data_IF_045292038985
#
_entry.id   IF_045292038985
#
_cell.length_a   1.000
_cell.length_b   1.000
_cell.length_c   1.000
_cell.angle_alpha   90.00
_cell.angle_beta   90.00
_cell.angle_gamma   90.00
#
_symmetry.space_group_name_H-M   'P 1'
#
loop_
_entity.id
_entity.type
_entity.pdbx_description
1 polymer ?
#
# COMPACT_ATOMS: atom_id res chain seq x y z
N UNK A 1 0.75 -0.95 9.91
CA UNK A 1 0.63 0.66 9.71
C UNK A 1 -0.99 1.32 10.15
N UNK A 2 -1.85 1.37 11.04
CA UNK A 2 -2.79 1.81 11.62
C UNK A 2 -2.15 3.30 12.10
N UNK A 3 -3.27 4.37 11.38
CA UNK A 3 -2.87 5.54 12.36
C UNK A 3 -4.77 5.84 13.21
N UNK A 4 -4.70 6.42 14.53
CA UNK A 4 -5.54 6.74 15.39
C UNK A 4 -5.58 8.08 15.48
N UNK A 5 -6.56 8.80 15.83
CA UNK A 5 -6.69 10.10 16.37
C UNK A 5 -7.15 9.63 17.57
N UNK A 6 -6.63 10.18 18.81
CA UNK A 6 -6.42 10.46 19.96
C UNK A 6 -7.69 11.31 20.66
N UNK A 7 -8.16 12.30 19.78
CA UNK A 7 -9.31 13.25 20.12
C UNK A 7 -9.88 13.72 18.97
N UNK A 8 -11.55 14.40 18.70
CA UNK A 8 -12.19 14.78 17.87
C UNK A 8 -11.11 16.30 16.74
N UNK A 9 -10.37 16.63 17.37
CA UNK A 9 -9.22 17.66 16.41
C UNK A 9 -8.69 17.18 15.39
N UNK A 10 -7.83 16.08 16.09
CA UNK A 10 -6.80 14.94 15.38
C UNK A 10 -7.96 14.46 14.27
N UNK A 11 -8.84 13.72 14.58
CA UNK A 11 -9.80 13.28 14.08
C UNK A 11 -10.47 13.67 12.63
N UNK A 12 -10.44 14.99 13.01
CA UNK A 12 -11.27 16.21 11.75
C UNK A 12 -9.81 16.32 10.74
N UNK A 13 -8.70 16.56 11.78
CA UNK A 13 -8.14 17.13 10.89
C UNK A 13 -7.14 15.94 9.76
N UNK A 14 -7.12 14.43 10.09
CA UNK A 14 -6.82 13.18 9.47
C UNK A 14 -7.68 13.03 8.75
N UNK A 15 -9.03 13.48 8.75
CA UNK A 15 -9.92 13.16 7.78
C UNK A 15 -9.78 14.16 6.64
N UNK A 16 -9.63 15.44 6.94
CA UNK A 16 -9.63 16.29 5.94
C UNK A 16 -8.18 16.39 5.02
N UNK A 17 -7.15 15.70 5.74
CA UNK A 17 -5.77 15.32 5.21
C UNK A 17 -6.03 14.23 3.96
N UNK A 18 -7.20 13.20 4.57
CA UNK A 18 -7.08 11.90 3.95
C UNK A 18 -7.70 12.34 2.82
N UNK A 19 -9.02 13.21 2.64
CA UNK A 19 -9.91 13.74 1.65
C UNK A 19 -9.14 14.60 0.95
N UNK A 20 -7.76 15.17 1.25
CA UNK A 20 -7.08 15.93 0.25
C UNK A 20 -6.08 15.49 -0.36
N UNK A 21 -5.87 14.49 0.15
CA UNK A 21 -4.25 13.55 -0.09
C UNK A 21 -3.63 14.08 0.48
N UNK A 22 -3.38 14.75 1.55
CA UNK A 22 -1.80 15.22 2.07
C UNK A 22 -1.27 14.66 2.62
N UNK A 23 -1.77 12.82 2.37
CA UNK A 23 -1.15 11.97 3.35
C UNK A 23 -0.38 10.95 2.53
N UNK A 24 1.20 11.23 2.04
CA UNK A 24 1.96 9.98 1.67
C UNK A 24 2.01 8.73 2.33
N UNK A 25 1.89 7.78 1.43
CA UNK A 25 1.75 6.37 1.92
C UNK A 25 2.61 5.01 1.07
N UNK A 26 3.89 4.94 1.43
CA UNK A 26 4.63 3.68 1.27
C UNK A 26 4.46 2.08 1.72
N UNK A 27 4.19 1.42 0.50
CA UNK A 27 4.54 -0.48 0.75
C UNK A 27 5.52 -0.66 0.16
N UNK A 28 6.26 -2.00 0.92
CA UNK A 28 6.80 -2.71 0.10
C UNK A 28 6.29 -4.10 0.04
N UNK A 29 6.28 -4.74 -1.12
CA UNK A 29 6.31 -6.08 -1.08
C UNK A 29 6.61 -7.22 -1.99
N UNK A 30 6.65 -7.96 -2.15
CA UNK A 30 6.99 -9.14 -3.35
C UNK A 30 5.78 -9.63 -3.75
N UNK A 31 5.97 -9.48 -5.22
CA UNK A 31 4.99 -10.32 -6.49
C UNK A 31 6.12 -11.17 -7.33
N UNK A 32 4.54 -12.06 -7.92
CA UNK A 32 5.40 -13.03 -8.71
C UNK A 32 5.99 -12.67 -10.32
N UNK A 33 6.73 -13.37 -10.62
CA UNK A 33 7.98 -13.13 -11.61
C UNK A 33 8.37 -11.67 -11.73
N UNK A 34 8.89 -11.21 -12.84
CA UNK A 34 9.57 -10.17 -13.22
C UNK A 34 8.72 -9.10 -13.93
N UNK A 35 8.28 -7.77 -13.78
CA UNK A 35 7.70 -6.69 -13.98
C UNK A 35 8.47 -6.55 -15.06
N UNK A 36 7.27 -6.15 -16.56
CA UNK A 36 7.88 -5.91 -17.77
C UNK A 36 8.17 -4.15 -17.60
N UNK A 37 8.47 -3.66 -16.30
CA UNK A 37 9.36 -2.21 -16.21
C UNK A 37 9.49 -1.65 -14.87
N UNK A 38 10.58 -1.34 -14.77
CA UNK A 38 11.40 -0.75 -13.46
C UNK A 38 10.27 -0.08 -12.79
N UNK A 39 9.80 0.75 -13.28
CA UNK A 39 8.29 1.64 -12.37
C UNK A 39 7.40 2.15 -13.30
N UNK A 40 6.45 2.61 -12.78
CA UNK A 40 5.24 2.65 -13.70
C UNK A 40 4.00 3.22 -12.50
N UNK A 41 3.15 3.47 -13.27
CA UNK A 41 1.57 4.41 -12.50
C UNK A 41 0.61 2.75 -12.95
N UNK A 42 -0.28 2.62 -12.00
CA UNK A 42 -1.14 1.82 -12.31
C UNK A 42 -2.31 2.46 -12.02
N UNK A 43 -3.19 2.62 -12.83
CA UNK A 43 -4.15 3.44 -12.34
C UNK A 43 -5.53 2.88 -13.07
N UNK A 44 -6.44 2.43 -12.28
CA UNK A 44 -7.50 1.28 -13.05
C UNK A 44 -9.00 1.51 -11.95
N UNK A 45 -9.89 1.39 -12.21
CA UNK A 45 -11.37 1.54 -11.53
C UNK A 45 -11.25 -0.29 -10.21
N UNK A 46 -11.46 0.27 -9.21
CA UNK A 46 -11.39 -1.36 -8.44
C UNK A 46 -13.45 -1.16 -7.46
N UNK A 47 -13.81 -2.37 -8.20
CA UNK A 47 -15.13 -2.80 -7.58
C UNK A 47 -14.97 -4.20 -6.83
N UNK A 48 -15.79 -4.00 -5.82
CA UNK A 48 -15.97 -5.49 -5.23
C UNK A 48 -16.60 -6.82 -6.50
N UNK A 49 -15.78 -7.86 -6.55
CA UNK A 49 -15.99 -8.57 -7.59
C UNK A 49 -16.85 -9.21 -7.38
N UNK A 50 -17.66 -9.36 -8.25
CA UNK A 50 -19.07 -10.07 -8.45
C UNK A 50 -18.84 -11.65 -8.12
N UNK A 51 -17.78 -12.26 -8.53
CA UNK A 51 -17.75 -14.10 -8.29
C UNK A 51 -16.97 -13.98 -6.79
N UNK A 52 -16.65 -12.83 -6.48
CA UNK A 52 -15.80 -13.35 -5.34
C UNK A 52 -16.09 -12.06 -4.33
N UNK A 53 -16.97 -12.34 -3.40
CA UNK A 53 -17.36 -11.14 -2.52
C UNK A 53 -15.77 -10.50 -1.45
N UNK A 54 -15.00 -11.46 -1.62
CA UNK A 54 -13.66 -11.10 -0.09
C UNK A 54 -12.68 -10.43 -1.32
N UNK A 55 -12.82 -10.27 -2.46
CA UNK A 55 -11.73 -9.77 -3.57
C UNK A 55 -12.33 -8.62 -4.22
N UNK A 56 -11.86 -7.72 -4.37
CA UNK A 56 -11.55 -6.95 -5.62
C UNK A 56 -11.46 -6.75 -7.00
N UNK A 57 -11.86 -6.30 -7.56
CA UNK A 57 -11.33 -6.77 -9.25
C UNK A 57 -11.89 -5.18 -10.09
N UNK A 58 -10.87 -5.45 -11.01
CA UNK A 58 -10.72 -4.30 -12.19
C UNK A 58 -12.44 -4.06 -12.94
N UNK A 59 -13.06 -3.49 -13.03
CA UNK A 59 -14.06 -3.30 -12.93
C UNK A 59 -14.87 -1.90 -13.94
N UNK A 60 -14.82 -1.64 -14.83
CA UNK A 60 -15.38 -0.02 -15.14
C UNK A 60 -16.48 0.55 -13.87
N UNK A 61 -17.37 -0.07 -13.49
CA UNK A 61 -18.31 0.37 -12.44
C UNK A 61 -17.59 1.07 -11.47
N UNK A 62 -16.31 0.35 -10.66
CA UNK A 62 -15.60 0.52 -10.13
C UNK A 62 -15.18 2.46 -9.88
N UNK A 63 -14.84 2.53 -8.64
CA UNK A 63 -13.87 3.14 -8.45
C UNK A 63 -12.25 3.79 -8.10
N UNK A 64 -12.05 4.88 -8.96
CA UNK A 64 -10.69 5.08 -9.17
C UNK A 64 -9.53 4.48 -8.41
N UNK A 65 -8.53 4.15 -8.65
CA UNK A 65 -7.64 3.55 -7.88
C UNK A 65 -6.45 4.15 -8.80
N UNK A 66 -5.56 4.38 -7.79
CA UNK A 66 -4.33 4.76 -8.39
C UNK A 66 -2.89 4.71 -7.76
N UNK A 67 -1.82 4.25 -8.22
CA UNK A 67 -0.37 4.08 -7.49
C UNK A 67 0.53 4.30 -8.55
N UNK A 68 1.80 4.43 -7.43
CA UNK A 68 2.77 4.38 -8.60
C UNK A 68 4.06 3.44 -7.36
N UNK A 69 4.68 2.54 -8.80
CA UNK A 69 5.29 1.65 -8.12
C UNK A 69 6.81 1.74 -8.56
N UNK A 70 7.96 1.14 -8.07
CA UNK A 70 9.40 0.75 -8.34
C UNK A 70 9.52 -0.34 -7.55
N UNK A 71 10.49 -0.98 -9.11
CA UNK A 71 11.15 -2.35 -8.88
C UNK A 71 12.50 -1.83 -8.01
N UNK A 72 12.54 -2.73 -6.65
CA UNK A 72 13.73 -2.05 -5.79
C UNK A 72 14.60 -3.34 -5.75
N UNK A 73 14.20 -4.48 -5.74
CA UNK A 73 15.20 -5.62 -6.59
C UNK A 73 14.02 -6.77 -6.91
N UNK A 74 14.77 -7.91 -7.72
CA UNK A 74 14.44 -8.65 -8.57
C UNK A 74 15.41 -9.65 -8.54
N UNK A 75 14.59 -11.27 -9.63
CA UNK A 75 15.22 -12.80 -9.51
C UNK A 75 14.56 -13.19 -10.70
N UNK A 76 14.41 -14.54 -10.86
CA UNK A 76 13.92 -14.80 -12.27
C UNK A 76 12.51 -15.27 -11.94
N UNK A 77 12.25 -15.54 -10.46
CA UNK A 77 11.02 -15.85 -10.47
C UNK A 77 10.24 -14.94 -9.05
N UNK A 78 10.76 -13.82 -8.71
CA UNK A 78 9.81 -12.65 -7.94
C UNK A 78 10.24 -11.53 -8.21
N UNK A 79 9.73 -10.15 -7.98
CA UNK A 79 10.63 -8.71 -8.21
C UNK A 79 9.68 -8.45 -6.54
N UNK A 80 10.76 -7.48 -5.62
CA UNK A 80 10.28 -6.28 -4.92
C UNK A 80 9.96 -5.14 -5.28
N UNK A 81 8.83 -4.95 -4.89
CA UNK A 81 8.57 -3.27 -5.24
C UNK A 81 8.25 -2.40 -3.69
N UNK A 82 9.09 -0.99 -4.15
CA UNK A 82 8.24 -0.38 -3.12
C UNK A 82 6.91 0.55 -4.22
N UNK A 83 5.86 0.72 -3.48
CA UNK A 83 4.77 1.32 -3.89
C UNK A 83 3.88 2.74 -3.34
N UNK A 84 3.58 3.14 -3.94
CA UNK A 84 3.13 4.80 -3.10
C UNK A 84 1.92 4.35 -3.60
N UNK A 85 0.89 4.91 -2.62
CA UNK A 85 -0.46 4.93 -2.75
C UNK A 85 -1.01 5.85 -2.87
N UNK A 86 -1.29 6.43 -3.95
CA UNK A 86 -2.59 7.89 -4.45
C UNK A 86 -3.76 7.95 -3.73
N UNK A 87 -4.35 7.03 -4.21
CA UNK A 87 -5.61 6.23 -3.25
C UNK A 87 -5.80 5.22 -2.19
N UNK A 88 -6.82 5.27 -2.05
CA UNK A 88 -6.70 4.31 -0.99
C UNK A 88 -7.74 2.94 -0.50
N UNK A 89 -8.14 2.40 -2.00
CA UNK A 89 -9.10 1.82 -2.02
C UNK A 89 -9.14 0.30 -0.89
N UNK A 90 -9.51 -0.16 -0.42
CA UNK A 90 -9.69 -1.47 -0.02
C UNK A 90 -9.34 -2.70 -0.99
N UNK A 91 -8.08 -3.68 -0.70
CA UNK A 91 -7.32 -4.40 -1.62
C UNK A 91 -6.57 -4.19 -2.81
N UNK A 92 -6.43 -2.58 -2.62
CA UNK A 92 -5.57 -1.97 -4.12
C UNK A 92 -4.52 -2.57 -4.03
N UNK A 93 -3.65 -2.30 -3.83
CA UNK A 93 -2.33 -2.88 -3.84
C UNK A 93 -2.84 -4.36 -4.57
N UNK A 94 -3.28 -5.57 -3.89
CA UNK A 94 -3.21 -6.42 -4.12
C UNK A 94 -4.06 -6.83 -5.50
N UNK A 95 -5.15 -6.47 -5.55
CA UNK A 95 -6.43 -6.66 -7.24
C UNK A 95 -5.37 -6.02 -8.19
N UNK A 96 -4.38 -4.97 -8.00
CA UNK A 96 -3.81 -4.02 -8.90
C UNK A 96 -2.86 -4.85 -9.68
N UNK A 97 -1.98 -5.71 -8.67
CA UNK A 97 -0.67 -6.37 -8.74
C UNK A 97 -1.40 -7.50 -9.31
N UNK A 98 -2.45 -8.08 -9.13
CA UNK A 98 -3.11 -9.85 -9.84
C UNK A 98 -3.72 -9.13 -11.38
N UNK A 99 -4.01 -7.59 -11.53
CA UNK A 99 -4.46 -7.44 -12.61
C UNK A 99 -3.09 -6.96 -13.74
N UNK A 100 -2.08 -6.52 -13.33
CA UNK A 100 -1.05 -6.89 -14.06
C UNK A 100 -0.22 -8.05 -14.63
N UNK A 101 -1.10 -8.89 -13.52
CA UNK A 101 -0.31 -10.50 -13.97
C UNK A 101 1.16 -10.46 -13.22
N UNK A 102 1.55 -9.89 -12.27
CA UNK A 102 2.36 -10.27 -11.31
C UNK A 102 1.58 -10.14 -9.36
N UNK A 103 1.05 -11.57 -9.35
CA UNK A 103 0.27 -10.93 -8.00
C UNK A 103 0.95 -10.88 -6.75
N UNK A 104 0.33 -10.60 -5.72
CA UNK A 104 1.72 -10.29 -4.31
C UNK A 104 1.73 -12.07 -3.89
N UNK A 105 3.46 -12.16 -3.99
CA UNK A 105 3.49 -13.61 -2.90
C UNK A 105 2.41 -13.98 -1.97
N UNK A 106 1.85 -14.63 -1.64
CA UNK A 106 1.29 -15.24 -0.64
C UNK A 106 2.00 -16.39 0.07
N UNK A 107 2.07 -16.38 1.49
CA UNK A 107 2.76 -16.95 2.36
C UNK A 107 2.87 -18.16 1.91
N UNK A 108 2.06 -19.21 1.84
CA UNK A 108 1.72 -20.45 1.35
C UNK A 108 2.16 -20.56 -0.02
N UNK A 109 2.40 -19.94 -1.26
CA UNK A 109 3.39 -20.20 -2.07
C UNK A 109 4.47 -20.10 -1.99
N UNK A 110 5.26 -19.93 -1.06
CA UNK A 110 6.39 -19.63 -0.71
C UNK A 110 7.17 -21.02 -0.22
N UNK A 111 7.83 -21.84 -1.41
CA UNK A 111 8.71 -22.83 -1.45
C UNK A 111 9.62 -22.51 -2.47
N UNK A 112 10.28 -21.56 -2.78
CA UNK A 112 11.06 -20.86 -3.03
C UNK A 112 12.51 -20.48 -2.07
N UNK A 113 13.04 -21.52 -2.12
CA UNK A 113 13.89 -21.24 -0.67
C UNK A 113 15.46 -20.88 -1.03
N UNK A 114 15.35 -19.44 -2.30
CA UNK A 114 16.44 -18.84 -2.27
C UNK A 114 17.03 -17.67 -1.96
N UNK A 115 15.61 -16.82 -1.25
CA UNK A 115 15.40 -15.45 -0.68
C UNK A 115 15.66 -15.64 0.41
N UNK A 116 14.87 -16.46 1.73
CA UNK A 116 15.30 -16.63 2.96
C UNK A 116 16.34 -17.26 3.38
N UNK A 117 17.25 -17.31 2.49
CA UNK A 117 18.84 -17.61 3.91
C UNK A 117 19.63 -16.21 3.24
N UNK A 118 19.64 -15.08 3.02
CA UNK A 118 20.37 -14.18 3.15
C UNK A 118 19.80 -12.81 3.76
N UNK A 119 18.33 -12.96 4.13
CA UNK A 119 17.60 -12.10 4.28
C UNK A 119 16.56 -12.73 5.63
N UNK A 120 16.94 -12.37 6.82
CA UNK A 120 16.10 -12.30 8.02
C UNK A 120 14.67 -12.51 7.58
N UNK A 121 13.92 -12.91 6.94
CA UNK A 121 13.10 -12.46 6.30
C UNK A 121 11.88 -13.38 7.80
N UNK A 122 11.25 -12.48 8.59
CA UNK A 122 10.26 -13.05 9.22
C UNK A 122 9.18 -12.21 8.91
N UNK A 123 7.90 -12.79 8.05
CA UNK A 123 7.10 -12.69 7.36
C UNK A 123 6.80 -11.61 6.26
N UNK A 124 6.03 -11.64 4.91
CA UNK A 124 5.88 -10.21 4.19
C UNK A 124 5.77 -9.23 4.75
N UNK A 125 6.68 -8.83 5.58
CA UNK A 125 6.39 -7.28 5.82
C UNK A 125 6.36 -6.04 4.91
N UNK A 126 5.26 -5.85 4.98
CA UNK A 126 4.79 -4.89 3.89
C UNK A 126 5.48 -3.79 5.05
N UNK A 127 6.87 -3.44 4.77
CA UNK A 127 7.02 -1.95 5.53
C UNK A 127 6.67 -0.63 5.21
N UNK A 128 5.10 0.01 6.41
CA UNK A 128 4.51 0.87 5.87
C UNK A 128 5.25 2.26 6.24
N UNK A 129 5.65 2.85 5.79
CA UNK A 129 6.03 4.22 6.25
C UNK A 129 4.70 5.62 5.52
N UNK A 130 4.59 6.02 6.98
CA UNK A 130 3.09 7.01 6.61
C UNK A 130 4.23 8.96 7.12
N UNK A 131 4.01 9.59 6.11
CA UNK A 131 4.70 10.58 5.97
C UNK A 131 3.55 11.58 6.45
N UNK A 132 2.91 12.15 6.97
CA UNK A 132 1.86 13.52 7.73
C UNK A 132 2.85 14.91 7.56
N UNK A 133 2.41 15.33 6.38
CA UNK A 133 2.84 16.52 5.82
C UNK A 133 1.57 17.56 6.25
N UNK A 134 1.53 18.04 7.72
CA UNK A 134 0.55 18.69 8.38
C UNK A 134 0.72 20.46 8.13
N UNK A 135 0.91 21.13 7.43
CA UNK A 135 1.34 22.41 7.30
C UNK A 135 0.15 23.02 8.00
N UNK A 136 0.28 23.36 9.20
CA UNK A 136 -0.25 23.93 10.48
C UNK A 136 -0.19 25.71 10.28
N UNK A 137 -0.89 26.14 9.60
CA UNK A 137 -0.44 27.68 10.18
C UNK A 137 -1.36 27.91 11.15
N UNK A 138 -0.63 27.71 12.30
CA UNK A 138 -0.78 28.10 13.95
C UNK A 138 -2.22 27.51 14.24
N UNK A 139 -1.48 26.25 15.14
CA UNK A 139 -1.68 25.87 16.40
C UNK A 139 -1.11 24.67 17.12
N UNK A 140 0.06 25.34 17.63
CA UNK A 140 1.17 24.32 18.59
C UNK A 140 1.29 23.32 18.18
N UNK A 141 2.71 22.58 18.33
CA UNK A 141 3.29 21.65 18.58
C UNK A 141 2.63 20.30 19.25
N UNK A 142 1.76 20.68 20.24
CA UNK A 142 0.84 19.46 20.60
C UNK A 142 0.11 18.68 20.10
N UNK A 143 -0.22 18.75 18.95
CA UNK A 143 -1.11 17.63 18.18
C UNK A 143 -0.53 16.71 17.50
N UNK A 144 1.05 16.88 17.34
CA UNK A 144 1.77 15.80 16.50
C UNK A 144 1.82 14.98 17.21
N UNK A 145 1.53 14.65 19.07
CA UNK A 145 2.08 13.86 20.17
C UNK A 145 0.52 12.93 20.11
N UNK A 146 -0.95 13.61 19.45
CA UNK A 146 -1.81 13.30 19.71
C UNK A 146 -2.02 11.98 18.58
N UNK A 147 -1.05 11.60 17.68
CA UNK A 147 -1.36 10.76 17.15
C UNK A 147 -0.21 9.17 17.13
N UNK A 148 -1.09 8.43 17.29
CA UNK A 148 -0.73 6.82 17.92
C UNK A 148 -0.49 6.30 16.13
N UNK A 149 0.66 5.50 16.34
CA UNK A 149 0.95 4.94 15.18
C UNK A 149 0.67 2.94 15.52
N UNK A 150 0.06 2.49 15.06
CA UNK A 150 -0.10 0.71 15.57
C UNK A 150 0.58 0.04 14.55
N UNK A 151 2.25 -0.67 14.75
CA UNK A 151 2.18 -1.58 13.71
C UNK A 151 1.33 -3.17 13.50
N UNK A 152 0.92 -3.02 12.69
CA UNK A 152 -0.17 -4.59 12.87
C UNK A 152 1.04 -6.08 12.15
#
# INVERSE_FOLDING_TARGET
MIVCALNHEVFTLLQSSFKNRNIYKEYVCLVEGKLRTQSGKIEVPLSRSRKNRIKREVSSEGKVSSSNFVVIDENSTCSKLKIELITGRNHQIRSQMEFIGNPILNEFYMEQKRWLSSMKIRFVYIQKKLDLKLEIKIMNLKLMNQVFLMTS
#
